data_IF_959166342427
#
_entry.id   IF_959166342427
#
_cell.length_a   1.000
_cell.length_b   1.000
_cell.length_c   1.000
_cell.angle_alpha   90.00
_cell.angle_beta   90.00
_cell.angle_gamma   90.00
#
_symmetry.space_group_name_H-M   'P 1'
#
loop_
_entity.id
_entity.type
_entity.pdbx_description
1 polymer ?
#
# COMPACT_ATOMS: atom_id res chain seq x y z
N UNK A 1 -23.84 -37.93 -14.11
CA UNK A 1 -23.02 -37.28 -14.63
C UNK A 1 -22.48 -36.22 -13.94
N UNK A 2 -21.53 -36.79 -12.68
CA UNK A 2 -20.69 -35.87 -11.75
C UNK A 2 -19.41 -36.16 -12.17
N UNK A 3 -19.23 -34.67 -12.58
CA UNK A 3 -17.38 -34.49 -12.95
C UNK A 3 -16.87 -34.02 -11.67
N UNK A 4 -16.38 -35.18 -11.26
CA UNK A 4 -14.66 -35.09 -10.07
C UNK A 4 -13.74 -33.40 -10.96
N UNK A 5 -13.95 -32.86 -9.94
CA UNK A 5 -13.03 -31.71 -9.91
C UNK A 5 -11.73 -32.08 -9.45
N UNK A 6 -10.85 -32.52 -10.01
CA UNK A 6 -9.40 -33.06 -9.32
C UNK A 6 -8.50 -32.03 -9.12
N UNK A 7 -8.61 -32.02 -7.98
CA UNK A 7 -7.71 -31.13 -6.91
C UNK A 7 -6.27 -31.57 -7.32
N UNK A 8 -5.83 -31.00 -8.28
CA UNK A 8 -4.55 -30.58 -9.30
C UNK A 8 -3.73 -30.05 -8.32
N UNK A 9 -2.75 -30.85 -6.93
CA UNK A 9 -1.71 -29.69 -6.77
C UNK A 9 -0.90 -29.19 -7.69
N UNK A 10 -1.04 -28.39 -8.20
CA UNK A 10 0.40 -27.86 -9.22
C UNK A 10 1.39 -28.12 -8.49
N UNK A 11 2.14 -28.63 -8.90
CA UNK A 11 3.32 -29.09 -8.65
C UNK A 11 4.41 -28.35 -9.83
N UNK A 12 5.35 -27.66 -9.29
CA UNK A 12 6.02 -26.70 -10.25
C UNK A 12 7.21 -28.52 -10.18
N UNK A 13 7.34 -28.07 -11.74
CA UNK A 13 7.90 -29.50 -12.22
C UNK A 13 9.79 -29.42 -11.55
N UNK A 14 10.30 -30.29 -11.37
CA UNK A 14 11.84 -30.25 -10.74
C UNK A 14 12.56 -29.73 -11.64
N UNK A 15 12.55 -29.42 -12.64
CA UNK A 15 13.04 -29.21 -14.17
C UNK A 15 12.75 -27.91 -13.64
N UNK A 16 11.91 -26.99 -13.65
CA UNK A 16 11.04 -25.65 -13.82
C UNK A 16 12.28 -24.93 -12.10
N UNK A 17 11.84 -25.68 -11.64
CA UNK A 17 12.43 -25.37 -10.35
C UNK A 17 14.20 -24.98 -9.94
N UNK A 18 14.48 -26.20 -10.68
CA UNK A 18 16.15 -26.08 -10.86
C UNK A 18 16.54 -25.32 -11.61
N UNK A 19 15.60 -25.08 -13.03
CA UNK A 19 16.25 -24.10 -13.94
C UNK A 19 16.09 -22.40 -13.21
N UNK A 20 14.90 -22.29 -12.83
CA UNK A 20 15.06 -20.53 -11.63
C UNK A 20 16.48 -20.70 -11.24
N UNK A 21 16.49 -21.75 -10.04
CA UNK A 21 17.26 -21.33 -9.24
C UNK A 21 18.82 -20.97 -10.10
N UNK A 22 19.29 -22.02 -11.13
CA UNK A 22 20.22 -21.53 -12.18
C UNK A 22 20.44 -20.46 -12.83
N UNK A 23 19.54 -20.10 -13.08
CA UNK A 23 19.67 -18.35 -13.65
C UNK A 23 19.45 -17.35 -12.55
N UNK A 24 18.77 -17.42 -11.61
CA UNK A 24 19.10 -16.69 -10.55
C UNK A 24 20.47 -16.51 -10.03
N UNK A 25 21.12 -18.06 -9.81
CA UNK A 25 22.60 -18.06 -9.30
C UNK A 25 23.44 -17.11 -10.39
N UNK A 26 23.13 -17.57 -11.73
CA UNK A 26 23.80 -16.87 -12.96
C UNK A 26 23.95 -15.72 -12.89
N UNK A 27 22.33 -14.84 -12.67
CA UNK A 27 22.95 -13.41 -12.34
C UNK A 27 23.29 -13.19 -11.12
N UNK A 28 22.82 -13.67 -9.71
CA UNK A 28 23.94 -13.04 -8.76
C UNK A 28 25.30 -13.58 -8.79
N UNK A 29 26.13 -14.20 -9.38
CA UNK A 29 27.15 -14.59 -9.80
C UNK A 29 27.70 -13.68 -10.60
N UNK A 30 27.38 -12.62 -11.18
CA UNK A 30 28.07 -11.24 -11.71
C UNK A 30 28.06 -10.06 -10.93
N UNK A 31 27.56 -10.18 -9.88
CA UNK A 31 27.38 -9.47 -8.61
C UNK A 31 28.62 -9.25 -7.75
N UNK A 32 29.66 -8.59 -7.91
CA UNK A 32 30.47 -8.78 -6.78
C UNK A 32 29.81 -8.32 -5.29
N UNK A 33 31.07 -8.25 -4.47
CA UNK A 33 30.16 -7.52 -2.95
C UNK A 33 30.31 -6.35 -3.04
N UNK A 34 31.43 -5.38 -4.22
CA UNK A 34 31.14 -3.75 -3.98
C UNK A 34 29.59 -3.62 -4.88
N UNK A 35 29.43 -4.34 -5.64
CA UNK A 35 28.43 -4.03 -6.46
C UNK A 35 27.67 -4.55 -5.85
N UNK A 36 27.07 -5.50 -5.14
CA UNK A 36 25.57 -5.32 -3.84
C UNK A 36 25.87 -4.41 -3.43
N UNK A 37 26.61 -3.86 -2.80
CA UNK A 37 26.69 -2.77 -1.81
C UNK A 37 26.27 -1.80 -3.01
N UNK A 38 26.80 -1.30 -3.78
CA UNK A 38 26.31 -0.49 -4.76
C UNK A 38 24.89 -0.27 -5.31
N UNK A 39 24.18 -1.71 -5.71
CA UNK A 39 22.93 -1.54 -6.12
C UNK A 39 22.05 -1.40 -4.84
N UNK A 40 22.25 -2.35 -3.71
CA UNK A 40 21.70 -1.70 -2.25
C UNK A 40 21.47 -0.27 -2.19
N UNK A 41 22.73 0.52 -2.10
CA UNK A 41 22.94 2.06 -1.64
C UNK A 41 22.47 2.54 -3.01
N UNK A 42 22.30 2.29 -3.87
CA UNK A 42 21.39 3.01 -4.62
C UNK A 42 20.06 3.04 -5.15
N UNK A 43 19.26 1.51 -5.15
CA UNK A 43 18.20 1.11 -5.01
C UNK A 43 17.65 1.99 -3.76
N UNK A 44 18.03 1.63 -2.18
CA UNK A 44 17.78 2.40 -1.52
C UNK A 44 17.58 4.00 -1.69
N UNK A 45 18.65 4.21 -1.94
CA UNK A 45 18.29 6.60 -2.25
C UNK A 45 17.33 6.39 -3.57
N UNK A 46 17.39 5.31 -4.59
CA UNK A 46 16.24 5.86 -5.66
C UNK A 46 14.82 5.75 -4.59
N UNK A 47 14.54 4.57 -4.14
CA UNK A 47 13.42 4.16 -3.36
C UNK A 47 12.93 5.05 -2.02
N UNK A 48 13.84 5.46 -1.77
CA UNK A 48 13.86 7.11 -0.78
C UNK A 48 13.42 8.12 -1.41
N UNK A 49 14.23 8.57 -2.65
CA UNK A 49 14.09 9.86 -3.10
C UNK A 49 12.31 9.89 -3.90
N UNK A 50 12.19 8.73 -4.80
CA UNK A 50 10.86 8.35 -4.83
C UNK A 50 9.81 8.75 -4.14
N UNK A 51 9.70 7.61 -2.62
CA UNK A 51 9.05 8.03 -1.82
C UNK A 51 8.57 9.42 -1.05
N UNK A 52 9.53 10.25 -1.38
CA UNK A 52 10.36 11.52 -0.32
C UNK A 52 9.47 12.22 -1.58
N UNK A 53 9.70 12.49 -2.57
CA UNK A 53 9.00 12.99 -3.82
C UNK A 53 7.54 12.59 -4.13
N UNK A 54 7.52 11.22 -3.96
CA UNK A 54 5.64 11.21 -3.60
C UNK A 54 5.08 11.78 -2.72
N UNK A 55 5.71 12.01 -0.87
CA UNK A 55 5.13 12.04 -0.19
C UNK A 55 4.87 13.94 -0.29
N UNK A 56 5.82 14.03 -0.92
CA UNK A 56 6.34 15.99 -0.60
C UNK A 56 4.99 16.33 -1.19
N UNK A 57 4.68 15.61 -2.43
CA UNK A 57 3.72 15.82 -3.96
C UNK A 57 1.94 15.14 -3.22
N UNK A 58 2.18 14.64 -2.09
CA UNK A 58 0.66 14.29 -1.62
C UNK A 58 0.68 14.99 -0.50
N UNK A 59 1.42 15.39 0.65
CA UNK A 59 1.44 16.62 1.08
C UNK A 59 0.96 18.10 0.61
N UNK A 60 1.67 18.33 -0.41
CA UNK A 60 1.11 19.66 -1.23
C UNK A 60 -0.20 19.69 -1.74
N UNK A 61 -0.53 18.50 -2.35
CA UNK A 61 -2.12 18.13 -2.51
C UNK A 61 -3.08 18.02 -1.65
N UNK A 62 -2.91 17.90 -0.26
CA UNK A 62 -3.63 17.92 0.79
C UNK A 62 -3.70 18.87 1.52
N UNK A 63 -2.04 20.13 1.25
CA UNK A 63 -2.42 21.30 1.95
C UNK A 63 -3.24 22.16 1.24
N UNK A 64 -3.32 22.10 -0.11
CA UNK A 64 -4.02 22.70 -0.81
C UNK A 64 -5.60 22.56 -0.81
N UNK A 65 -5.99 21.04 -0.58
CA UNK A 65 -7.44 20.97 -0.10
C UNK A 65 -7.66 21.28 1.50
N UNK A 66 -7.01 21.06 2.15
CA UNK A 66 -7.08 21.52 3.64
C UNK A 66 -7.36 23.33 3.47
N UNK A 67 -6.46 23.79 3.19
CA UNK A 67 -6.75 25.31 2.80
C UNK A 67 -8.07 25.68 2.16
N UNK A 68 -8.44 25.40 1.33
CA UNK A 68 -9.47 25.51 0.39
C UNK A 68 -11.05 24.89 1.08
N UNK A 69 -11.01 24.42 1.95
CA UNK A 69 -11.28 23.68 2.90
C UNK A 69 -11.50 24.68 4.31
N UNK A 70 -10.63 24.81 4.82
CA UNK A 70 -10.41 26.24 5.72
C UNK A 70 -11.26 27.36 5.29
N UNK A 71 -10.65 27.91 4.06
CA UNK A 71 -11.00 29.28 3.40
C UNK A 71 -12.62 29.37 3.27
N UNK A 72 -13.11 28.04 3.04
CA UNK A 72 -14.50 27.71 2.72
C UNK A 72 -15.27 27.83 4.18
N UNK A 73 -14.56 27.31 5.18
CA UNK A 73 -15.25 27.42 6.08
C UNK A 73 -15.16 28.41 6.93
N UNK A 74 -14.15 29.44 6.98
CA UNK A 74 -14.20 30.67 7.42
C UNK A 74 -15.42 31.79 6.57
N UNK A 75 -15.38 31.78 4.94
CA UNK A 75 -15.55 32.61 4.17
C UNK A 75 -17.90 32.55 4.27
N UNK A 76 -17.99 30.97 4.55
CA UNK A 76 -19.46 30.66 4.46
C UNK A 76 -20.08 30.44 5.71
N UNK A 77 -19.05 30.25 7.03
CA UNK A 77 -19.05 29.63 8.40
C UNK A 77 -19.64 28.78 8.21
N UNK A 78 -19.02 27.51 9.52
CA UNK A 78 -19.19 26.45 10.23
C UNK A 78 -20.56 25.78 9.71
N UNK A 79 -21.75 26.28 10.12
CA UNK A 79 -23.15 25.96 9.63
C UNK A 79 -23.50 25.23 8.32
N UNK A 80 -23.01 26.54 7.55
CA UNK A 80 -23.27 26.39 5.87
C UNK A 80 -22.63 25.56 5.30
N UNK A 81 -21.13 25.18 5.44
CA UNK A 81 -19.95 24.77 5.06
C UNK A 81 -20.66 23.13 5.71
N UNK A 82 -20.77 22.56 6.81
CA UNK A 82 -21.20 21.52 7.17
C UNK A 82 -22.47 20.89 6.80
N UNK A 83 -23.79 21.84 6.19
CA UNK A 83 -24.53 21.57 5.43
C UNK A 83 -24.00 21.26 4.22
N UNK A 84 -23.62 21.82 3.36
CA UNK A 84 -22.89 21.56 2.11
C UNK A 84 -21.88 20.35 1.88
N UNK A 85 -21.13 20.20 2.90
CA UNK A 85 -20.35 19.25 3.20
C UNK A 85 -21.85 17.54 3.01
N UNK A 86 -22.37 17.98 3.74
CA UNK A 86 -23.71 16.62 4.07
C UNK A 86 -24.73 16.64 3.00
N UNK A 87 -24.49 18.01 2.23
CA UNK A 87 -25.52 17.70 0.82
C UNK A 87 -24.53 17.18 -0.46
N UNK A 88 -22.99 17.73 -0.37
CA UNK A 88 -22.16 16.76 -1.41
C UNK A 88 -22.01 15.40 -1.07
N UNK A 89 -22.01 14.87 0.05
CA UNK A 89 -22.27 13.29 0.88
C UNK A 89 -23.66 12.65 0.14
N UNK A 90 -24.82 13.20 0.59
CA UNK A 90 -25.69 13.20 -0.16
C UNK A 90 -25.67 12.78 -1.50
N UNK A 91 -25.73 13.89 -2.38
CA UNK A 91 -25.19 13.55 -3.78
C UNK A 91 -24.23 12.86 -4.39
N UNK A 92 -23.29 12.67 -3.76
CA UNK A 92 -22.49 11.79 -4.03
C UNK A 92 -22.67 10.16 -3.57
N UNK A 93 -23.58 9.73 -2.87
CA UNK A 93 -24.06 8.58 -2.74
C UNK A 93 -25.58 8.12 -3.75
N UNK A 94 -25.88 9.39 -3.65
CA UNK A 94 -27.39 9.25 -5.24
C UNK A 94 -26.66 8.69 -6.53
N UNK A 95 -25.57 9.60 -6.65
CA UNK A 95 -25.18 9.57 -7.59
C UNK A 95 -23.58 8.39 -7.80
N UNK A 96 -23.67 7.45 -7.12
CA UNK A 96 -22.48 5.97 -6.94
C UNK A 96 -23.48 5.18 -7.72
N UNK A 97 -24.62 5.05 -8.21
CA UNK A 97 -25.13 4.39 -9.31
C UNK A 97 -24.61 4.52 -10.32
N UNK A 98 -25.06 5.90 -10.83
CA UNK A 98 -24.54 6.62 -12.31
C UNK A 98 -23.29 6.66 -12.61
N UNK A 99 -22.43 6.91 -10.92
CA UNK A 99 -20.40 6.67 -11.06
C UNK A 99 -20.52 4.96 -11.56
N UNK A 100 -20.63 4.28 -10.88
CA UNK A 100 -20.19 3.00 -11.26
C UNK A 100 -20.43 2.48 -12.32
N UNK A 101 -21.85 2.95 -13.36
CA UNK A 101 -22.38 2.83 -14.60
C UNK A 101 -20.52 3.70 -15.66
N UNK A 102 -20.74 4.51 -15.06
CA UNK A 102 -20.26 5.60 -15.54
C UNK A 102 -18.30 4.48 -15.57
N UNK A 103 -17.89 3.66 -14.81
CA UNK A 103 -16.77 3.09 -14.39
C UNK A 103 -16.60 2.13 -14.89
N UNK A 104 -18.10 1.53 -15.18
CA UNK A 104 -18.22 0.52 -16.05
C UNK A 104 -17.71 0.43 -17.14
N UNK A 105 -18.69 1.70 -17.85
CA UNK A 105 -18.14 2.56 -19.36
C UNK A 105 -16.89 2.23 -19.79
N UNK A 106 -16.35 2.93 -19.17
CA UNK A 106 -14.99 3.29 -19.39
C UNK A 106 -14.03 2.36 -19.11
N UNK A 107 -14.18 1.28 -17.98
CA UNK A 107 -13.74 -0.22 -17.90
C UNK A 107 -13.97 -0.82 -19.48
N UNK A 108 -15.13 -0.72 -19.95
CA UNK A 108 -15.36 -1.85 -21.07
C UNK A 108 -15.12 -1.08 -22.50
N UNK A 109 -14.61 -0.07 -22.62
CA UNK A 109 -13.74 1.17 -23.09
C UNK A 109 -12.16 0.67 -23.59
N UNK A 110 -11.55 0.27 -23.03
CA UNK A 110 -10.41 -0.03 -22.33
C UNK A 110 -10.30 -1.28 -23.07
N UNK A 111 -8.51 -1.45 -24.06
CA UNK A 111 -8.37 -2.31 -24.40
C UNK A 111 -8.22 -3.43 -23.39
N UNK A 112 -8.42 -5.04 -24.27
CA UNK A 112 -8.28 -6.53 -23.27
C UNK A 112 -7.18 -6.19 -22.11
N UNK A 113 -5.96 -5.93 -22.36
CA UNK A 113 -5.01 -5.82 -21.73
C UNK A 113 -4.78 -4.74 -20.42
N UNK A 114 -5.58 -3.70 -20.65
CA UNK A 114 -6.14 -2.90 -19.94
C UNK A 114 -6.60 -3.03 -18.46
N UNK A 115 -7.87 -3.77 -19.70
CA UNK A 115 -8.87 -4.55 -18.69
C UNK A 115 -8.38 -5.58 -17.71
N UNK A 116 -7.42 -6.44 -17.92
CA UNK A 116 -6.67 -7.03 -17.45
C UNK A 116 -6.05 -6.85 -16.42
N UNK A 117 -5.33 -5.82 -16.80
CA UNK A 117 -4.33 -5.11 -15.28
C UNK A 117 -5.39 -4.34 -14.92
N UNK A 118 -6.20 -3.24 -15.01
CA UNK A 118 -6.95 -2.59 -14.37
C UNK A 118 -7.56 -4.23 -13.07
N UNK A 119 -7.92 -5.08 -13.60
CA UNK A 119 -8.35 -6.01 -12.68
C UNK A 119 -7.97 -6.69 -11.38
N UNK A 120 -6.86 -7.38 -12.33
CA UNK A 120 -5.66 -7.18 -11.35
C UNK A 120 -5.25 -6.05 -10.28
N UNK A 121 -5.43 -5.13 -10.78
CA UNK A 121 -5.08 -3.86 -9.57
C UNK A 121 -5.94 -3.86 -8.28
N UNK A 122 -7.34 -3.88 -9.02
CA UNK A 122 -8.16 -4.07 -8.23
C UNK A 122 -8.24 -5.52 -7.08
N UNK A 123 -7.77 -6.26 -7.80
CA UNK A 123 -7.79 -7.41 -6.91
C UNK A 123 -6.18 -7.30 -5.84
N UNK A 124 -5.28 -7.21 -6.38
CA UNK A 124 -4.23 -6.46 -5.56
C UNK A 124 -4.26 -5.53 -4.84
N UNK A 125 -5.54 -4.46 -4.86
CA UNK A 125 -5.70 -3.19 -4.24
C UNK A 125 -6.23 -4.25 -2.43
N UNK A 126 -7.23 -4.69 -2.97
CA UNK A 126 -8.21 -5.83 -1.76
C UNK A 126 -7.01 -6.63 -0.91
N UNK A 127 -6.24 -7.26 -2.21
CA UNK A 127 -5.68 -8.77 -0.75
C UNK A 127 -4.63 -7.68 -0.08
N UNK A 128 -3.83 -6.69 -0.51
CA UNK A 128 -3.11 -6.03 -0.32
C UNK A 128 -3.31 -5.05 1.03
N UNK A 129 -4.42 -4.17 0.81
CA UNK A 129 -5.42 -3.08 1.89
C UNK A 129 -5.41 -4.44 2.34
N UNK A 130 -6.33 -5.55 3.06
CA UNK A 130 -7.08 -6.57 3.71
C UNK A 130 -5.75 -6.82 4.82
N UNK A 131 -4.58 -7.80 4.19
CA UNK A 131 -3.40 -8.36 4.77
C UNK A 131 -2.42 -6.55 5.57
N UNK A 132 -2.67 -5.77 5.09
CA UNK A 132 -1.91 -4.56 5.33
C UNK A 132 -2.68 -4.24 6.74
N UNK A 133 -3.93 -4.16 6.79
CA UNK A 133 -5.11 -4.16 7.42
C UNK A 133 -5.19 -4.45 9.05
N UNK A 134 -4.98 -5.92 8.57
CA UNK A 134 -5.14 -7.03 9.45
C UNK A 134 -5.96 -7.63 9.78
N UNK A 135 -6.81 -7.63 8.35
CA UNK A 135 -8.01 -8.66 7.90
C UNK A 135 -9.14 -7.86 8.26
N UNK A 136 -10.41 -8.82 8.75
CA UNK A 136 -11.55 -8.18 8.39
C UNK A 136 -11.85 -7.31 9.92
N UNK A 137 -11.35 -8.04 11.12
CA UNK A 137 -11.37 -7.11 12.35
C UNK A 137 -10.44 -5.73 12.43
N UNK A 138 -9.32 -5.53 11.35
CA UNK A 138 -8.39 -4.90 11.00
C UNK A 138 -7.43 -4.99 12.73
N UNK A 139 -7.30 -5.87 13.17
CA UNK A 139 -6.22 -6.62 13.83
C UNK A 139 -5.64 -7.40 13.79
N UNK A 140 -4.05 -6.96 13.14
CA UNK A 140 -2.92 -7.74 13.04
C UNK A 140 -2.25 -7.06 11.66
N UNK A 141 -2.14 -7.63 10.88
CA UNK A 141 -0.89 -6.72 9.22
C UNK A 141 -0.51 -6.44 9.78
N UNK A 142 0.07 -5.24 8.81
CA UNK A 142 1.68 -4.95 9.27
C UNK A 142 1.91 -4.11 10.44
N UNK A 143 1.01 -2.77 11.22
CA UNK A 143 1.32 -2.53 12.34
C UNK A 143 1.65 -3.67 13.66
N UNK A 144 0.68 -4.53 13.53
CA UNK A 144 1.17 -5.61 14.57
C UNK A 144 2.09 -6.90 14.27
N UNK A 145 3.07 -6.36 13.21
CA UNK A 145 4.36 -7.67 13.08
C UNK A 145 5.16 -7.56 14.35
N UNK A 146 4.87 -6.72 15.01
CA UNK A 146 6.39 -6.36 16.27
C UNK A 146 5.73 -7.61 17.09
N UNK A 147 4.46 -7.82 17.18
CA UNK A 147 4.01 -9.07 18.31
C UNK A 147 5.00 -9.99 17.40
N UNK A 148 4.87 -10.41 16.25
CA UNK A 148 5.29 -11.82 15.82
C UNK A 148 7.52 -11.65 15.85
N UNK A 149 7.44 -10.21 15.92
CA UNK A 149 8.75 -10.49 15.92
C UNK A 149 9.23 -10.43 17.13
N UNK A 150 8.74 -10.63 18.27
CA UNK A 150 8.59 -10.21 19.71
C UNK A 150 9.11 -9.36 20.46
N UNK A 151 9.11 -7.88 19.52
CA UNK A 151 8.69 -6.60 20.40
C UNK A 151 7.83 -6.88 21.27
N UNK A 152 7.87 -7.24 22.24
CA UNK A 152 6.88 -7.34 23.68
C UNK A 152 5.86 -5.54 23.56
N UNK A 153 6.21 -4.74 22.89
CA UNK A 153 5.41 -3.58 22.95
C UNK A 153 4.67 -3.72 21.98
N UNK A 154 3.32 -4.43 21.89
CA UNK A 154 2.26 -3.92 21.66
C UNK A 154 1.65 -2.06 21.27
N UNK A 155 1.33 -2.20 19.88
CA UNK A 155 1.34 -0.36 19.63
C UNK A 155 2.44 0.52 20.04
N UNK A 156 3.48 0.11 19.78
CA UNK A 156 4.99 0.70 19.97
C UNK A 156 5.03 1.96 18.58
N UNK A 157 5.50 2.89 19.16
CA UNK A 157 5.72 4.23 18.41
C UNK A 157 6.29 4.33 16.65
N UNK A 158 7.17 3.07 16.73
CA UNK A 158 7.73 3.13 15.22
C UNK A 158 6.65 2.14 14.46
N UNK A 159 6.06 0.89 14.96
CA UNK A 159 5.45 0.14 13.89
C UNK A 159 4.02 0.77 14.13
N UNK A 160 3.41 1.69 15.08
CA UNK A 160 1.83 2.38 14.86
C UNK A 160 1.78 3.98 14.67
N UNK A 161 3.00 4.48 13.45
CA UNK A 161 2.88 5.74 13.25
C UNK A 161 3.27 5.52 11.41
N UNK A 162 2.68 6.74 10.83
CA UNK A 162 3.35 6.62 9.63
C UNK A 162 4.78 6.51 9.12
N UNK A 163 5.78 6.30 9.98
CA UNK A 163 7.20 5.56 9.94
C UNK A 163 6.87 4.19 9.69
N UNK A 164 6.53 3.57 9.90
CA UNK A 164 5.61 2.49 9.22
C UNK A 164 5.70 2.03 7.75
N UNK A 165 4.77 3.04 7.52
CA UNK A 165 4.20 3.46 5.90
C UNK A 165 5.26 3.78 4.81
N UNK A 166 6.01 4.44 5.70
CA UNK A 166 7.28 5.07 5.07
C UNK A 166 8.21 3.79 4.75
N UNK A 167 8.63 3.17 5.62
CA UNK A 167 9.61 2.10 5.88
C UNK A 167 8.82 0.74 4.95
N UNK A 168 7.75 0.73 4.97
CA UNK A 168 7.12 -0.09 4.11
C UNK A 168 6.97 -0.01 2.23
N UNK A 169 6.71 1.28 2.13
CA UNK A 169 7.08 1.67 0.71
C UNK A 169 8.20 1.57 0.50
N UNK A 170 9.61 2.08 1.17
CA UNK A 170 10.64 2.09 1.03
C UNK A 170 11.27 0.47 0.92
N UNK A 171 10.88 -0.07 1.56
CA UNK A 171 11.20 -1.67 1.44
C UNK A 171 10.37 -2.15 0.00
N UNK A 172 9.15 -2.00 -0.17
CA UNK A 172 8.95 -2.90 -1.34
C UNK A 172 9.45 -1.95 -2.90
N UNK A 173 10.02 -0.74 -2.58
CA UNK A 173 10.08 -0.03 -3.93
C UNK A 173 11.53 -0.14 -3.99
N UNK A 174 12.59 -0.90 -3.05
CA UNK A 174 13.85 -1.73 -2.76
C UNK A 174 13.64 -2.53 -3.22
N UNK A 175 13.15 -3.27 -3.17
CA UNK A 175 12.46 -5.21 -3.63
C UNK A 175 12.36 -4.88 -4.65
N UNK A 176 11.51 -4.16 -5.48
CA UNK A 176 11.30 -4.25 -7.21
C UNK A 176 12.49 -3.38 -7.62
N UNK A 177 13.27 -2.65 -7.15
CA UNK A 177 14.51 -1.86 -7.69
C UNK A 177 15.45 -2.60 -7.70
N UNK A 178 15.90 -3.91 -6.63
CA UNK A 178 17.08 -4.68 -6.48
C UNK A 178 16.48 -6.24 -7.27
N UNK A 179 15.22 -6.24 -7.49
CA UNK A 179 14.56 -7.52 -8.66
C UNK A 179 14.58 -6.92 -10.28
N UNK A 180 14.85 -5.56 -10.40
CA UNK A 180 15.15 -5.03 -11.83
C UNK A 180 16.66 -4.98 -11.83
N UNK A 181 17.72 -5.32 -11.23
CA UNK A 181 19.32 -5.22 -11.14
C UNK A 181 19.18 -6.64 -11.24
N UNK A 182 18.74 -7.58 -10.41
CA UNK A 182 18.66 -9.03 -10.69
C UNK A 182 18.22 -9.33 -11.94
N UNK A 183 17.15 -9.26 -12.45
CA UNK A 183 16.73 -9.42 -13.93
C UNK A 183 17.43 -8.66 -15.32
N UNK A 184 17.45 -7.45 -14.74
CA UNK A 184 18.71 -6.75 -16.20
C UNK A 184 19.95 -8.08 -16.36
N UNK A 185 20.12 -8.80 -15.69
CA UNK A 185 21.84 -9.48 -15.59
C UNK A 185 21.74 -11.20 -15.52
N UNK A 186 20.11 -11.97 -16.14
CA UNK A 186 19.61 -12.83 -16.33
C UNK A 186 20.34 -13.54 -17.42
N UNK A 187 20.06 -14.70 -17.96
CA UNK A 187 21.10 -15.12 -18.85
C UNK A 187 20.12 -15.03 -20.14
N UNK A 188 21.62 -14.44 -21.43
CA UNK A 188 20.20 -13.89 -22.70
C UNK A 188 19.05 -14.74 -22.72
N UNK A 189 18.67 -16.06 -22.70
CA UNK A 189 18.18 -16.83 -22.65
C UNK A 189 17.48 -17.84 -21.04
N UNK A 190 16.76 -17.03 -20.55
CA UNK A 190 15.82 -17.16 -19.38
C UNK A 190 14.50 -17.57 -19.40
N UNK A 191 13.94 -18.03 -18.54
CA UNK A 191 12.38 -18.29 -17.98
C UNK A 191 11.82 -17.44 -18.39
N UNK A 192 11.01 -17.16 -19.57
CA UNK A 192 9.33 -16.14 -19.67
C UNK A 192 8.95 -15.72 -17.79
N UNK A 193 9.38 -16.64 -17.14
CA UNK A 193 8.88 -16.58 -15.72
C UNK A 193 9.17 -14.72 -15.23
N UNK A 194 10.11 -14.74 -15.57
CA UNK A 194 11.13 -13.65 -15.25
C UNK A 194 10.70 -12.01 -15.88
N UNK A 195 10.48 -12.46 -17.06
CA UNK A 195 9.66 -10.71 -17.52
C UNK A 195 8.58 -11.03 -17.16
N UNK A 196 7.38 -11.84 -17.21
CA UNK A 196 6.09 -11.59 -16.62
C UNK A 196 6.18 -10.94 -15.08
N UNK A 197 7.36 -11.38 -14.67
CA UNK A 197 7.05 -11.20 -12.97
C UNK A 197 7.65 -9.88 -13.45
N UNK A 198 8.79 -9.45 -13.64
CA UNK A 198 9.58 -7.94 -14.03
C UNK A 198 8.14 -6.88 -14.47
N UNK A 199 7.77 -7.12 -15.56
CA UNK A 199 6.83 -6.76 -15.99
C UNK A 199 5.29 -6.38 -15.16
N UNK A 200 4.73 -7.49 -14.39
CA UNK A 200 3.64 -7.42 -13.41
C UNK A 200 4.07 -6.89 -12.22
N UNK A 201 5.52 -6.70 -11.70
CA UNK A 201 6.30 -5.35 -10.52
C UNK A 201 5.69 -3.95 -11.42
N UNK A 202 6.17 -4.00 -12.14
CA UNK A 202 6.38 -2.58 -12.67
C UNK A 202 4.98 -2.03 -12.91
N UNK A 203 4.09 -2.76 -13.53
CA UNK A 203 2.81 -2.31 -14.22
C UNK A 203 1.43 -2.09 -12.31
N UNK A 204 2.01 -3.09 -11.72
CA UNK A 204 1.08 -2.54 -10.25
C UNK A 204 1.51 -2.44 -9.22
N UNK A 205 3.01 -1.99 -9.10
CA UNK A 205 3.79 -1.45 -8.15
C UNK A 205 2.94 -0.25 -7.54
N UNK A 206 2.30 0.76 -8.16
CA UNK A 206 1.52 1.50 -7.75
C UNK A 206 0.35 1.55 -6.91
N UNK A 207 -0.87 0.63 -7.76
CA UNK A 207 -1.63 -0.36 -7.01
C UNK A 207 -1.38 -0.52 -5.48
N UNK A 208 -0.21 -1.23 -5.43
CA UNK A 208 0.25 -1.71 -4.36
C UNK A 208 0.84 -1.15 -3.20
N UNK A 209 1.17 -0.32 -3.35
CA UNK A 209 1.83 0.44 -2.30
C UNK A 209 0.60 1.52 -1.72
N UNK A 210 -0.12 2.13 -3.10
CA UNK A 210 -1.24 2.99 -1.99
C UNK A 210 -2.49 2.12 -1.41
N UNK A 211 -2.62 0.42 -2.05
CA UNK A 211 -3.61 -0.42 -0.77
C UNK A 211 -3.03 -0.70 0.16
N UNK A 212 -1.50 -1.03 0.31
CA UNK A 212 -0.86 -0.88 1.77
C UNK A 212 -0.98 0.22 2.38
N UNK A 213 -0.88 1.28 2.33
CA UNK A 213 -1.14 2.99 3.08
C UNK A 213 -2.77 2.83 3.66
N UNK A 214 -3.09 2.48 2.95
CA UNK A 214 -5.18 2.23 2.77
C UNK A 214 -5.16 1.33 3.58
N UNK A 215 -4.36 0.29 3.98
CA UNK A 215 -4.79 -0.46 4.65
C UNK A 215 -3.83 -0.31 6.09
N UNK A 216 -2.75 0.48 6.21
CA UNK A 216 -2.20 0.78 7.15
C UNK A 216 -2.97 1.70 7.83
N UNK A 217 -3.70 2.87 7.01
CA UNK A 217 -4.61 3.70 7.59
C UNK A 217 -5.37 3.26 8.35
N UNK A 218 -6.67 2.23 7.72
CA UNK A 218 -7.45 2.01 8.11
C UNK A 218 -6.99 1.31 9.81
N UNK A 219 -6.04 0.58 9.95
CA UNK A 219 -5.33 0.01 10.95
C UNK A 219 -5.63 0.98 12.33
N UNK A 220 -4.79 2.06 11.65
CA UNK A 220 -4.70 3.31 12.79
C UNK A 220 -5.63 4.08 12.98
N UNK A 221 -6.72 4.35 12.29
CA UNK A 221 -8.48 5.04 12.18
C UNK A 221 -8.94 3.70 13.22
N UNK A 222 -9.50 2.57 13.19
CA UNK A 222 -9.56 1.96 13.89
C UNK A 222 -9.10 1.66 15.65
N UNK A 223 -7.62 2.12 15.29
CA UNK A 223 -6.95 2.21 17.10
C UNK A 223 -7.23 3.46 17.62
N UNK A 224 -7.61 4.44 16.77
CA UNK A 224 -8.01 5.59 16.96
C UNK A 224 -9.69 5.53 17.73
N UNK A 225 -10.11 4.46 18.26
CA UNK A 225 -11.82 3.97 18.30
C UNK A 225 -12.47 5.07 17.74
N UNK A 226 -12.65 4.97 16.14
CA UNK A 226 -13.61 5.52 15.38
C UNK A 226 -14.46 4.20 14.60
N UNK A 227 -14.30 3.42 14.40
CA UNK A 227 -14.87 2.45 14.23
C UNK A 227 -15.06 1.01 15.10
N UNK A 228 -13.87 1.16 16.48
CA UNK A 228 -13.76 -0.07 17.20
C UNK A 228 -14.73 0.12 19.08
N UNK A 229 -14.65 -0.47 19.28
CA UNK A 229 -15.17 -0.58 20.92
C UNK A 229 -13.81 0.07 21.97
N UNK A 230 -12.88 -0.15 21.77
CA UNK A 230 -11.56 0.76 22.59
C UNK A 230 -10.34 0.80 21.83
N UNK A 231 -9.88 1.86 22.67
CA UNK A 231 -8.14 2.28 21.56
C UNK A 231 -6.95 1.34 22.87
N UNK A 232 -6.11 1.07 22.20
CA UNK A 232 -4.94 0.82 22.81
C UNK A 232 -3.57 1.57 23.06
N UNK A 233 -3.58 2.27 24.19
CA UNK A 233 -2.73 3.25 24.38
C UNK A 233 -0.80 2.76 23.67
N UNK A 234 -0.26 3.78 23.20
CA UNK A 234 0.87 3.91 22.47
C UNK A 234 1.87 3.06 23.85
N UNK A 235 2.90 2.62 23.63
CA UNK A 235 3.94 1.72 24.32
C UNK A 235 4.94 2.55 24.30
N UNK A 236 6.11 2.60 25.47
CA UNK A 236 6.98 3.13 25.37
C UNK A 236 7.50 4.39 24.72
N UNK A 237 6.27 5.62 25.75
CA UNK A 237 6.14 6.93 25.06
C UNK A 237 7.18 7.44 26.28
N UNK A 238 7.67 8.50 25.91
CA UNK A 238 8.75 9.43 26.92
C UNK A 238 7.63 9.98 28.08
N UNK A 239 6.36 10.01 27.69
CA UNK A 239 5.56 10.87 28.56
C UNK A 239 4.51 10.20 28.62
N UNK A 240 3.87 9.97 29.93
CA UNK A 240 2.20 9.41 30.24
C UNK A 240 1.19 10.73 29.75
N UNK A 241 0.68 10.06 28.89
CA UNK A 241 -0.29 10.75 28.34
C UNK A 241 -1.82 10.42 28.46
N UNK A 242 -2.80 11.46 28.35
CA UNK A 242 -3.99 11.06 28.79
C UNK A 242 -4.87 10.10 26.96
N UNK A 243 -5.80 9.21 27.31
CA UNK A 243 -6.25 8.01 26.11
C UNK A 243 -6.80 9.20 24.71
N UNK A 244 -7.58 10.53 25.10
CA UNK A 244 -7.13 11.13 24.20
C UNK A 244 -6.60 11.84 23.02
N UNK A 245 -5.53 11.95 23.95
CA UNK A 245 -4.07 12.52 23.31
C UNK A 245 -3.15 10.99 22.45
N UNK A 246 -3.93 9.86 22.84
CA UNK A 246 -3.32 8.54 22.38
C UNK A 246 -4.26 8.29 21.16
N UNK A 247 -5.96 8.61 20.97
CA UNK A 247 -6.82 8.37 20.35
C UNK A 247 -6.67 9.37 18.97
N UNK A 248 -6.04 10.67 19.81
CA UNK A 248 -5.65 12.01 18.65
C UNK A 248 -4.75 11.65 17.24
N UNK A 249 -3.77 11.14 18.13
CA UNK A 249 -2.38 10.15 17.52
C UNK A 249 -2.18 9.50 16.59
N UNK A 250 -3.59 8.24 16.83
CA UNK A 250 -3.59 7.31 16.14
C UNK A 250 -4.37 7.90 14.59
N UNK A 251 -5.28 8.60 15.25
CA UNK A 251 -6.54 9.20 13.80
C UNK A 251 -5.64 10.03 13.08
N UNK A 252 -4.56 10.80 13.64
CA UNK A 252 -3.75 11.82 12.93
C UNK A 252 -3.00 10.56 11.91
N UNK A 253 -2.07 9.82 12.59
CA UNK A 253 -1.34 8.82 11.53
C UNK A 253 -2.26 8.13 10.48
N UNK A 254 -3.61 7.55 10.88
CA UNK A 254 -4.62 7.53 9.90
C UNK A 254 -4.94 7.99 8.91
N UNK A 255 -5.36 9.08 9.63
CA UNK A 255 -5.46 10.00 8.33
C UNK A 255 -4.03 10.14 7.46
N UNK A 256 -3.32 10.38 8.06
CA UNK A 256 -1.93 10.88 7.35
C UNK A 256 -1.92 9.44 6.16
N UNK A 257 -1.81 8.33 6.60
CA UNK A 257 -1.83 6.77 5.81
C UNK A 257 -2.86 7.08 4.44
N UNK A 258 -3.74 7.38 4.90
CA UNK A 258 -5.45 7.11 3.89
C UNK A 258 -5.04 8.47 3.13
N UNK A 259 -4.55 9.72 3.55
CA UNK A 259 -3.32 11.26 2.10
C UNK A 259 -2.87 10.28 1.77
N UNK A 260 -2.03 9.76 1.88
CA UNK A 260 -0.60 9.20 1.40
C UNK A 260 -1.20 7.94 0.25
N UNK A 261 -2.32 7.61 0.42
CA UNK A 261 -2.67 6.49 -0.32
C UNK A 261 -3.99 6.83 -1.38
N UNK A 262 -3.94 8.09 -1.04
CA UNK A 262 -5.27 8.36 -2.15
C UNK A 262 -4.85 9.60 -3.19
N UNK A 263 -3.84 9.51 -3.76
CA UNK A 263 -3.44 10.80 -5.15
C UNK A 263 -3.81 10.24 -6.36
N UNK A 264 -4.53 11.08 -7.50
CA UNK A 264 -4.83 11.06 -8.76
C UNK A 264 -3.75 12.13 -9.23
N UNK A 265 -2.87 11.71 -10.46
CA UNK A 265 -1.92 12.06 -11.31
C UNK A 265 -3.07 13.32 -11.77
#
# INVERSE_FOLDING_TARGET
MTRRVGTGTLRLSKVVAQQIAAELSFACRQIDRRDWWHILLKSAGRASSDTVTSKCRQVRNLGRLARSTGQRYIRDGVRNSARGDAGRAKQFVVGLPSRIRTYADEFRRLKEQQQADQVVDMMLTWIIFWASAGGSDLEGGLPDTDLAFGIGNHRNVVSHTVLLGLGSEIALRLGIEVFGEIHSRLPSHHMRAWDSSYTFLQTHRRASINAMWAGIGAHFLKDANLFAEATKPYTGMPISMPMDVHQALFAANGAACEAAAFVRD
#
